data_IF_018702658589
#
_entry.id   IF_018702658589
#
_cell.length_a   1.000
_cell.length_b   1.000
_cell.length_c   1.000
_cell.angle_alpha   90.00
_cell.angle_beta   90.00
_cell.angle_gamma   90.00
#
_symmetry.space_group_name_H-M   'P 1'
#
loop_
_entity.id
_entity.type
_entity.pdbx_description
1 polymer ?
#
# COMPACT_ATOMS: atom_id res chain seq x y z
N UNK A 1 -14.70 5.89 -1.12
CA UNK A 1 -13.77 5.28 -0.54
C UNK A 1 -12.26 5.16 -1.53
N UNK A 2 -11.17 5.72 -1.77
CA UNK A 2 -10.30 5.17 -2.43
C UNK A 2 -9.16 3.95 -1.85
N UNK A 3 -8.63 2.78 -2.40
CA UNK A 3 -8.54 1.82 -2.06
C UNK A 3 -6.54 1.70 -2.96
N UNK A 4 -5.59 2.10 -1.76
CA UNK A 4 -4.39 2.26 -2.71
C UNK A 4 -3.37 1.15 -2.26
N UNK A 5 -3.10 0.38 -3.32
CA UNK A 5 -1.90 -0.35 -2.78
C UNK A 5 -0.80 -0.60 -2.80
N UNK A 6 0.05 -1.66 -3.09
CA UNK A 6 1.39 -1.81 -2.48
C UNK A 6 2.29 -1.57 -3.62
N UNK A 7 3.93 -1.65 -2.99
CA UNK A 7 4.73 -1.61 -4.25
C UNK A 7 4.35 -3.12 -4.70
N UNK A 8 4.61 -2.80 -5.90
CA UNK A 8 4.47 -4.21 -7.10
C UNK A 8 3.16 -4.77 -7.08
N UNK A 9 1.87 -4.63 -6.16
CA UNK A 9 0.66 -4.63 -6.07
C UNK A 9 -0.12 -3.97 -7.29
N UNK A 10 -1.49 -4.44 -7.27
CA UNK A 10 -2.58 -3.75 -8.49
C UNK A 10 -3.41 -3.52 -7.34
N UNK A 11 -4.83 -3.52 -8.28
CA UNK A 11 -6.40 -3.16 -7.22
C UNK A 11 -7.11 -4.01 -6.97
N UNK A 12 -7.04 -5.71 -7.19
CA UNK A 12 -6.76 -7.20 -6.83
C UNK A 12 -6.21 -7.12 -5.47
N UNK A 13 -5.64 -6.35 -5.34
CA UNK A 13 -4.92 -6.45 -3.57
C UNK A 13 -6.29 -6.30 -2.02
N UNK A 14 -7.32 -5.76 -3.53
CA UNK A 14 -8.15 -5.47 -2.39
C UNK A 14 -9.50 -6.08 -2.83
N UNK A 15 -9.32 -7.23 -3.42
CA UNK A 15 -10.71 -8.30 -4.22
C UNK A 15 -11.48 -8.66 -2.87
N UNK A 16 -10.65 -8.71 -1.68
CA UNK A 16 -11.64 -9.11 -0.42
C UNK A 16 -12.46 -7.94 0.36
N UNK A 17 -11.96 -6.70 -0.21
CA UNK A 17 -12.43 -5.69 0.53
C UNK A 17 -12.96 -5.02 0.09
N UNK A 18 -13.54 -4.99 -1.09
CA UNK A 18 -13.96 -4.11 -2.47
C UNK A 18 -15.61 -4.20 -1.99
N UNK A 19 -16.34 -5.42 -2.29
CA UNK A 19 -17.80 -5.49 -2.11
C UNK A 19 -18.30 -5.07 -0.53
N UNK A 20 -17.49 -6.19 0.51
CA UNK A 20 -17.73 -5.79 1.64
C UNK A 20 -17.67 -3.55 2.27
N UNK A 21 -17.39 -3.39 1.91
CA UNK A 21 -17.10 -1.45 2.19
C UNK A 21 -17.97 -0.98 0.54
N UNK A 22 -18.24 -1.77 0.05
CA UNK A 22 -19.50 -0.62 -0.58
C UNK A 22 -20.99 -1.24 -0.37
N UNK A 23 -21.07 -1.52 0.40
CA UNK A 23 -22.69 -1.86 1.26
C UNK A 23 -22.43 -0.59 2.18
N UNK A 24 -21.52 0.12 2.52
CA UNK A 24 -21.16 1.85 2.97
C UNK A 24 -21.27 2.79 2.42
N UNK A 25 -20.44 2.51 1.39
CA UNK A 25 -19.95 3.78 0.32
C UNK A 25 -19.68 3.21 -0.76
N UNK A 26 -19.42 4.29 -1.59
CA UNK A 26 -19.06 4.45 -3.09
C UNK A 26 -17.22 3.66 -2.83
N UNK A 27 -16.68 2.73 -3.41
CA UNK A 27 -15.65 2.11 -3.07
C UNK A 27 -14.73 2.47 -4.63
N UNK A 28 -13.38 3.22 -4.88
CA UNK A 28 -13.03 2.66 -5.43
C UNK A 28 -11.20 2.34 -5.61
N UNK A 29 -10.94 1.14 -6.61
CA UNK A 29 -9.63 0.93 -6.64
C UNK A 29 -9.04 1.02 -7.88
N UNK A 30 -7.96 1.58 -7.54
CA UNK A 30 -6.79 2.68 -8.46
C UNK A 30 -5.75 1.55 -8.37
N UNK A 31 -5.24 1.29 -10.16
CA UNK A 31 -3.77 0.54 -10.36
C UNK A 31 -2.87 1.89 -10.53
N UNK A 32 -2.11 2.33 -9.12
CA UNK A 32 -1.03 3.53 -9.42
C UNK A 32 0.18 3.58 -10.31
N UNK A 33 0.25 4.70 -11.04
CA UNK A 33 1.34 4.64 -12.32
C UNK A 33 2.05 3.66 -12.48
N UNK A 34 2.82 3.19 -13.25
CA UNK A 34 3.64 1.69 -13.67
C UNK A 34 3.01 0.68 -13.10
N UNK A 35 2.22 0.35 -12.16
CA UNK A 35 1.22 -0.55 -12.11
C UNK A 35 -0.16 -1.20 -12.74
N UNK A 36 -0.39 -2.88 -12.37
CA UNK A 36 -1.94 -3.82 -12.82
C UNK A 36 -1.84 -2.93 -14.46
N UNK A 37 -2.96 -2.28 -14.81
CA UNK A 37 -3.33 -1.73 -15.85
C UNK A 37 -3.16 -0.69 -16.33
N UNK A 38 -2.35 0.28 -15.29
CA UNK A 38 -2.01 1.85 -15.53
C UNK A 38 -1.12 1.97 -16.67
N UNK A 39 -0.97 3.04 -17.14
CA UNK A 39 0.62 3.01 -17.77
C UNK A 39 2.01 2.87 -17.28
N UNK A 40 2.87 2.15 -18.25
CA UNK A 40 4.19 1.79 -17.62
C UNK A 40 5.04 2.90 -18.11
N UNK A 41 4.95 3.43 -18.81
CA UNK A 41 6.08 4.53 -19.25
C UNK A 41 5.92 5.74 -18.44
N UNK A 42 6.15 5.72 -17.07
CA UNK A 42 6.05 7.00 -15.83
C UNK A 42 7.71 7.91 -15.71
N UNK A 43 7.81 8.95 -16.20
CA UNK A 43 9.22 9.19 -16.63
C UNK A 43 9.77 9.75 -15.17
N UNK A 44 9.22 9.52 -13.97
CA UNK A 44 9.84 10.35 -12.48
C UNK A 44 8.46 9.10 -11.75
N UNK A 45 9.23 7.86 -11.72
CA UNK A 45 8.86 7.13 -10.33
C UNK A 45 9.35 7.22 -9.17
N UNK A 46 8.41 8.52 -8.42
CA UNK A 46 8.76 8.72 -7.08
C UNK A 46 7.02 9.13 -6.13
N UNK A 47 7.18 9.52 -5.47
CA UNK A 47 6.33 9.64 -4.24
C UNK A 47 5.06 10.64 -4.54
N UNK A 48 5.71 12.03 -5.27
CA UNK A 48 4.91 13.08 -5.48
C UNK A 48 4.18 12.58 -6.96
N UNK A 49 4.06 11.60 -7.96
CA UNK A 49 3.87 10.65 -9.18
C UNK A 49 2.75 10.02 -8.60
N UNK A 50 3.05 9.51 -7.41
CA UNK A 50 1.79 8.59 -6.79
C UNK A 50 0.45 9.28 -6.03
N UNK A 51 0.84 10.36 -5.61
CA UNK A 51 0.19 11.35 -4.92
C UNK A 51 -1.37 11.97 -5.96
N UNK A 52 -0.36 13.01 -7.14
CA UNK A 52 -0.96 13.30 -8.31
C UNK A 52 -1.94 12.72 -8.70
N UNK A 53 -1.27 11.12 -9.18
CA UNK A 53 -2.64 10.22 -9.59
C UNK A 53 -3.86 9.91 -8.81
N UNK A 54 -3.57 10.06 -7.51
CA UNK A 54 -4.90 9.77 -6.47
C UNK A 54 -5.88 10.89 -7.01
N UNK A 55 -5.19 12.78 -6.26
CA UNK A 55 -5.75 13.67 -6.72
C UNK A 55 -6.59 13.84 -7.95
N UNK A 56 -5.42 13.29 -9.28
CA UNK A 56 -6.44 13.29 -10.54
C UNK A 56 -7.55 12.35 -10.96
N UNK A 57 -8.01 11.54 -10.26
CA UNK A 57 -8.73 10.33 -10.31
C UNK A 57 -9.82 10.87 -9.05
N UNK A 58 -9.50 11.54 -8.13
CA UNK A 58 -10.50 12.31 -7.42
C UNK A 58 -11.18 13.38 -8.35
N UNK A 59 -10.42 14.13 -8.69
CA UNK A 59 -10.81 15.32 -9.85
C UNK A 59 -11.84 14.83 -10.81
N UNK A 60 -11.35 13.42 -11.26
CA UNK A 60 -12.45 12.91 -12.36
C UNK A 60 -13.45 11.81 -12.23
N UNK A 61 -13.61 11.58 -10.99
CA UNK A 61 -14.64 11.26 -10.26
C UNK A 61 -15.60 12.02 -9.76
N UNK A 62 -15.05 13.66 -9.83
CA UNK A 62 -15.66 14.88 -8.98
C UNK A 62 -16.21 14.47 -7.34
N UNK A 63 -15.15 14.23 -7.00
CA UNK A 63 -15.09 13.63 -5.45
C UNK A 63 -14.46 14.79 -4.83
N UNK A 64 -15.11 15.59 -3.93
CA UNK A 64 -14.41 16.74 -3.09
C UNK A 64 -13.75 16.36 -2.05
N UNK A 65 -14.02 15.71 -1.14
CA UNK A 65 -13.65 14.73 -0.43
C UNK A 65 -13.90 13.33 -0.48
N UNK A 66 -12.50 12.32 0.16
CA UNK A 66 -12.60 10.90 -0.11
C UNK A 66 -12.16 10.65 0.98
N UNK A 67 -12.47 8.69 1.88
CA UNK A 67 -12.01 8.77 3.13
C UNK A 67 -10.53 7.66 2.11
N UNK A 68 -9.28 7.80 2.67
CA UNK A 68 -8.13 6.55 1.42
C UNK A 68 -7.80 5.86 2.61
N UNK A 69 -7.66 4.40 2.11
CA UNK A 69 -7.41 3.48 2.99
C UNK A 69 -6.33 3.02 1.80
N UNK A 70 -4.65 2.97 2.28
CA UNK A 70 -4.07 2.46 1.70
C UNK A 70 -2.93 1.24 2.34
N UNK A 71 -1.87 0.44 1.68
CA UNK A 71 -1.40 -0.45 2.08
C UNK A 71 -0.05 -0.07 1.24
N UNK A 72 1.10 -0.55 2.60
CA UNK A 72 2.16 -0.59 2.27
C UNK A 72 2.65 1.38 1.42
N UNK A 73 3.36 0.93 0.61
CA UNK A 73 3.46 2.02 -0.29
C UNK A 73 2.51 2.62 -0.47
N UNK A 74 1.40 2.16 -0.84
CA UNK A 74 -0.50 3.37 -0.79
C UNK A 74 -0.48 3.09 0.74
N UNK A 75 -0.21 3.25 1.59
CA UNK A 75 -0.47 3.39 2.47
C UNK A 75 0.49 5.51 3.33
N UNK A 76 1.60 5.04 2.38
CA UNK A 76 2.51 6.53 2.41
C UNK A 76 1.57 7.30 1.20
N UNK A 77 1.35 7.01 0.05
CA UNK A 77 0.79 7.61 -0.75
C UNK A 77 -0.19 8.02 0.10
N UNK A 78 -1.55 7.39 0.36
CA UNK A 78 -2.37 8.11 1.20
C UNK A 78 -2.31 9.00 2.40
N UNK A 79 -1.17 8.99 3.12
CA UNK A 79 -0.73 9.77 4.01
C UNK A 79 -0.08 11.10 3.28
N UNK A 80 0.78 10.68 2.86
CA UNK A 80 1.25 11.91 1.83
C UNK A 80 0.34 12.62 1.36
N UNK A 81 -0.90 12.43 0.13
CA UNK A 81 -2.12 12.62 -0.10
C UNK A 81 -2.92 13.67 0.71
N UNK A 82 -2.93 13.00 1.66
CA UNK A 82 -3.93 13.74 3.45
C UNK A 82 -2.60 15.27 4.04
N UNK A 83 -1.76 15.39 3.82
CA UNK A 83 -0.69 16.12 4.35
C UNK A 83 -0.75 17.24 3.33
N UNK A 84 -0.53 16.97 2.22
CA UNK A 84 -0.43 17.89 0.74
C UNK A 84 -1.67 18.21 0.38
N UNK A 85 -2.85 18.03 1.18
CA UNK A 85 -4.24 18.40 0.80
C UNK A 85 -5.36 18.00 1.08
N UNK A 86 -4.82 18.37 2.69
CA UNK A 86 -5.78 18.06 4.10
C UNK A 86 -7.23 18.17 4.09
N UNK A 87 -8.02 18.89 2.84
CA UNK A 87 -9.22 19.47 2.84
C UNK A 87 -9.77 18.45 1.50
N UNK A 88 -8.91 17.36 1.38
CA UNK A 88 -9.35 16.63 0.17
C UNK A 88 -10.11 15.27 0.96
N UNK A 89 -9.11 14.98 2.20
CA UNK A 89 -9.41 13.76 2.73
C UNK A 89 -10.56 13.60 4.29
N UNK A 90 -11.06 12.48 3.97
CA UNK A 90 -11.85 12.72 5.34
C UNK A 90 -11.55 12.16 6.36
N UNK A 91 -10.82 10.66 5.99
CA UNK A 91 -10.48 9.82 6.54
C UNK A 91 -9.60 9.07 6.32
N UNK A 92 -8.43 8.80 7.17
CA UNK A 92 -7.28 8.30 6.63
C UNK A 92 -7.18 6.56 7.33
N UNK A 93 -7.07 5.57 6.65
CA UNK A 93 -6.54 3.94 7.12
C UNK A 93 -5.11 3.80 6.93
N UNK A 94 -4.23 3.66 7.25
CA UNK A 94 -2.71 2.91 7.22
C UNK A 94 -2.75 1.43 7.65
N UNK A 95 -2.52 0.47 6.23
CA UNK A 95 -2.91 -1.15 6.64
C UNK A 95 -1.35 -0.81 6.31
N UNK A 96 -0.33 -1.84 7.55
CA UNK A 96 0.71 -2.04 7.03
C UNK A 96 2.13 -0.93 6.19
N UNK A 97 1.61 0.29 7.06
CA UNK A 97 2.25 1.38 5.89
C UNK A 97 3.73 2.10 5.98
N UNK A 98 4.08 1.97 4.70
CA UNK A 98 5.53 3.17 4.73
C UNK A 98 5.31 3.61 5.10
N UNK A 99 6.37 4.84 5.45
CA UNK A 99 6.45 6.00 5.74
C UNK A 99 6.51 6.60 7.22
N UNK A 100 6.35 5.38 7.83
CA UNK A 100 5.72 5.28 9.66
C UNK A 100 7.13 5.25 10.62
N UNK A 101 8.27 4.81 9.57
CA UNK A 101 9.54 5.23 10.44
C UNK A 101 10.73 4.26 9.25
N UNK A 102 11.62 4.10 9.74
CA UNK A 102 13.14 3.57 9.17
C UNK A 102 13.46 2.47 8.06
N UNK A 103 12.89 1.24 9.36
CA UNK A 103 12.76 0.48 9.09
C UNK A 103 12.62 -1.03 7.71
N UNK A 104 12.83 -1.18 7.31
CA UNK A 104 12.28 -1.98 6.31
C UNK A 104 12.72 -3.35 5.70
N UNK A 105 12.46 -4.87 5.39
CA UNK A 105 12.69 -5.81 4.83
C UNK A 105 13.19 -5.29 3.67
N UNK A 106 14.82 -4.96 2.99
CA UNK A 106 15.84 -4.73 2.06
C UNK A 106 15.83 -6.19 1.07
N UNK A 107 15.92 -6.92 1.61
CA UNK A 107 15.79 -8.36 0.76
C UNK A 107 14.76 -8.94 0.46
N UNK A 108 13.53 -8.71 1.18
CA UNK A 108 12.29 -8.87 0.27
C UNK A 108 12.22 -8.28 -1.10
N UNK A 109 11.96 -6.61 -1.06
CA UNK A 109 12.47 -5.06 -1.73
C UNK A 109 13.26 -5.29 -2.94
N UNK A 110 14.65 -5.72 -2.52
CA UNK A 110 15.48 -6.29 -3.88
C UNK A 110 15.19 -7.35 -4.27
N UNK A 111 15.05 -8.53 -3.47
CA UNK A 111 14.52 -9.80 -4.30
C UNK A 111 13.46 -9.79 -5.18
N UNK A 112 12.55 -8.67 -4.78
CA UNK A 112 11.69 -8.44 -5.81
C UNK A 112 11.37 -7.96 -6.80
N UNK A 113 12.43 -7.19 -6.25
CA UNK A 113 12.84 -6.46 -7.99
C UNK A 113 13.48 -6.42 -9.09
N UNK A 114 14.52 -7.76 -8.24
CA UNK A 114 15.48 -8.66 -9.21
C UNK A 114 15.27 -9.63 -9.72
N UNK A 115 13.97 -10.21 -8.78
CA UNK A 115 13.71 -11.35 -9.48
C UNK A 115 13.17 -11.53 -10.93
N UNK A 116 13.29 -12.97 -11.35
CA UNK A 116 13.39 -12.93 -13.14
C UNK A 116 12.19 -14.08 -13.48
N UNK A 117 12.44 -15.21 -12.35
CA UNK A 117 11.15 -16.42 -12.70
C UNK A 117 10.97 -16.65 -11.19
N UNK A 118 10.26 -17.96 -11.29
CA UNK A 118 9.24 -18.46 -10.20
C UNK A 118 10.51 -19.46 -8.98
N UNK A 119 11.77 -19.29 -9.18
CA UNK A 119 12.68 -19.94 -8.08
C UNK A 119 12.87 -18.86 -7.09
N UNK A 120 13.07 -17.54 -8.13
CA UNK A 120 13.52 -16.39 -7.11
C UNK A 120 12.62 -15.73 -6.64
N UNK A 121 11.16 -15.20 -7.50
CA UNK A 121 10.29 -14.19 -6.80
C UNK A 121 9.54 -15.15 -5.01
N UNK A 122 8.89 -17.15 -5.74
CA UNK A 122 8.67 -17.23 -5.29
C UNK A 122 8.42 -16.96 -3.34
N UNK A 123 10.13 -17.02 -2.79
CA UNK A 123 10.32 -17.38 -1.65
C UNK A 123 10.57 -15.73 -1.13
N UNK A 124 10.35 -14.56 -1.73
CA UNK A 124 10.00 -13.24 -1.59
C UNK A 124 9.02 -13.23 -1.40
N UNK A 125 7.81 -13.90 -2.03
CA UNK A 125 6.33 -13.49 -1.79
C UNK A 125 6.31 -13.72 -0.73
N UNK A 126 6.47 -14.76 -0.23
CA UNK A 126 6.47 -15.65 1.30
C UNK A 126 6.31 -14.65 2.13
N UNK A 127 7.00 -13.68 2.36
CA UNK A 127 7.25 -12.32 3.28
C UNK A 127 6.12 -11.87 3.60
N UNK A 128 5.23 -11.82 2.50
CA UNK A 128 4.23 -10.88 2.64
C UNK A 128 2.94 -11.44 3.51
N UNK A 129 2.82 -12.95 3.88
CA UNK A 129 2.28 -13.57 4.00
C UNK A 129 2.70 -14.58 5.63
N UNK A 130 1.40 -14.48 7.04
CA UNK A 130 1.99 -15.60 8.33
C UNK A 130 1.84 -16.38 7.43
N UNK A 131 0.56 -17.29 6.42
CA UNK A 131 1.00 -18.42 6.32
C UNK A 131 1.52 -18.59 4.21
N UNK A 132 2.46 -18.66 4.25
CA UNK A 132 3.03 -19.19 3.62
C UNK A 132 2.32 -20.35 2.19
N UNK A 133 1.60 -20.75 2.76
CA UNK A 133 0.65 -21.83 1.51
C UNK A 133 -0.11 -20.69 0.71
N UNK A 134 -0.76 -19.52 0.90
CA UNK A 134 -1.13 -18.20 0.57
C UNK A 134 -0.76 -17.58 -0.50
N UNK A 135 0.71 -18.13 -0.59
CA UNK A 135 1.88 -18.02 -1.97
C UNK A 135 1.58 -18.66 -3.18
N UNK A 136 0.20 -18.34 -3.97
CA UNK A 136 -0.37 -19.48 -5.01
C UNK A 136 0.80 -19.41 -6.31
N UNK A 137 0.52 -20.17 -7.02
CA UNK A 137 1.39 -20.71 -7.92
C UNK A 137 0.86 -19.38 -9.20
N UNK A 138 -0.41 -18.86 -8.95
CA UNK A 138 -1.17 -18.17 -10.18
C UNK A 138 -0.71 -16.92 -9.81
N UNK A 139 -0.72 -16.23 -8.55
CA UNK A 139 0.16 -15.03 -7.93
C UNK A 139 1.69 -14.57 -8.35
N UNK A 140 2.58 -16.01 -8.51
CA UNK A 140 3.87 -15.94 -8.71
C UNK A 140 4.16 -15.41 -10.60
N UNK A 141 3.26 -16.48 -10.90
CA UNK A 141 3.31 -15.78 -12.24
C UNK A 141 2.60 -14.95 -12.91
N UNK A 142 1.37 -14.45 -12.18
CA UNK A 142 0.91 -13.21 -13.10
C UNK A 142 1.47 -12.13 -12.40
N UNK A 143 2.65 -11.91 -11.37
CA UNK A 143 3.29 -10.92 -10.99
C UNK A 143 4.64 -10.84 -12.00
N UNK A 144 5.27 -12.19 -12.49
CA UNK A 144 6.60 -12.79 -13.18
C UNK A 144 5.92 -12.09 -14.99
N UNK A 145 4.61 -12.25 -15.23
CA UNK A 145 4.09 -11.62 -16.68
C UNK A 145 3.89 -9.95 -16.55
N UNK A 146 3.49 -9.26 -15.40
CA UNK A 146 3.33 -8.04 -15.41
C UNK A 146 5.33 -7.24 -15.15
N UNK A 147 6.44 -8.15 -14.50
CA UNK A 147 7.25 -7.77 -14.26
C UNK A 147 8.28 -7.43 -15.90
N UNK A 148 7.84 -8.69 -17.13
CA UNK A 148 8.05 -8.67 -18.05
C UNK A 148 7.27 -7.38 -19.04
N UNK A 149 6.51 -6.92 -18.84
CA UNK A 149 5.99 -5.56 -19.79
C UNK A 149 6.96 -4.65 -19.96
N UNK A 150 6.78 -4.09 -21.41
CA UNK A 150 7.67 -2.77 -21.38
C UNK A 150 7.72 -1.98 -20.13
N UNK A 151 8.82 -1.26 -19.72
CA UNK A 151 9.13 -0.28 -18.79
C UNK A 151 8.91 -0.65 -17.42
N UNK A 152 8.36 -1.94 -17.10
CA UNK A 152 7.61 -1.91 -15.66
C UNK A 152 9.25 -2.36 -15.00
N UNK A 153 10.41 -2.82 -15.45
CA UNK A 153 11.21 -3.17 -15.01
C UNK A 153 12.30 -1.84 -13.76
N UNK A 154 12.30 -0.76 -15.27
CA UNK A 154 12.97 0.42 -15.15
C UNK A 154 12.06 1.29 -14.40
N UNK A 155 11.03 1.28 -14.40
CA UNK A 155 9.84 1.95 -13.32
C UNK A 155 10.19 1.25 -12.15
N UNK A 156 9.82 -0.02 -11.64
CA UNK A 156 10.20 -0.36 -10.53
C UNK A 156 11.53 -0.57 -9.60
N UNK A 157 12.84 -0.21 -10.64
CA UNK A 157 13.93 -0.36 -9.77
C UNK A 157 13.80 1.15 -9.86
N UNK A 158 13.71 2.44 -10.36
CA UNK A 158 13.22 3.73 -10.32
C UNK A 158 12.85 4.38 -8.81
N UNK A 159 11.59 3.46 -9.07
CA UNK A 159 10.68 3.88 -7.54
C UNK A 159 10.93 3.42 -6.27
N UNK A 160 12.36 2.19 -6.41
CA UNK A 160 12.56 1.29 -5.34
C UNK A 160 13.86 1.95 -5.10
N UNK A 161 14.44 2.85 -5.78
CA UNK A 161 15.72 4.26 -5.70
C UNK A 161 14.96 5.29 -4.73
N UNK A 162 13.92 5.80 -5.14
CA UNK A 162 13.31 6.83 -4.66
C UNK A 162 12.83 6.25 -3.20
N UNK A 163 12.13 5.58 -2.68
CA UNK A 163 11.63 5.14 -1.83
C UNK A 163 11.92 4.06 -0.62
N UNK A 164 13.20 3.34 -0.83
CA UNK A 164 13.70 2.22 -0.21
C UNK A 164 15.18 2.04 -1.16
N UNK A 165 16.08 3.31 -0.51
CA UNK A 165 17.37 3.53 -0.49
C UNK A 165 18.11 2.45 0.66
N UNK A 166 19.72 2.36 0.74
CA UNK A 166 20.39 2.08 1.94
C UNK A 166 20.18 1.02 2.67
N UNK A 167 18.89 0.10 2.07
CA UNK A 167 18.04 -0.67 2.95
C UNK A 167 16.99 -0.21 4.23
N UNK A 168 16.72 1.07 3.83
CA UNK A 168 15.79 1.87 4.71
C UNK A 168 14.78 2.18 3.81
N UNK A 169 13.72 3.04 4.10
CA UNK A 169 12.64 4.10 3.86
C UNK A 169 13.25 5.33 3.73
N UNK A 170 12.91 5.55 2.57
CA UNK A 170 13.80 7.39 2.49
C UNK A 170 12.68 8.61 3.17
N UNK A 171 11.33 8.08 3.28
CA UNK A 171 10.38 8.80 3.45
C UNK A 171 10.02 8.70 5.10
N UNK A 172 10.03 9.49 5.74
CA UNK A 172 8.83 9.57 7.01
C UNK A 172 8.13 11.10 6.89
N UNK A 173 6.77 10.21 7.38
CA UNK A 173 5.67 11.10 7.81
C UNK A 173 5.22 11.48 8.73
N UNK A 174 5.35 10.97 9.81
CA UNK A 174 5.04 10.99 11.22
C UNK A 174 4.78 12.50 11.43
N UNK A 175 5.51 13.59 11.59
CA UNK A 175 5.25 15.18 11.69
C UNK A 175 4.04 15.45 11.22
N UNK A 176 3.98 15.27 9.82
CA UNK A 176 2.75 15.74 8.60
C UNK A 176 1.48 14.59 9.30
N UNK A 177 1.80 13.48 9.55
CA UNK A 177 0.20 13.00 10.19
C UNK A 177 -0.25 14.19 11.42
N UNK A 178 0.66 13.77 12.46
CA UNK A 178 -0.01 14.72 13.82
C UNK A 178 -0.51 15.68 13.54
N UNK A 179 -0.60 16.16 12.36
CA UNK A 179 -0.72 17.79 12.09
C UNK A 179 -2.44 17.47 11.43
N UNK A 180 -2.56 16.69 11.28
CA UNK A 180 -3.94 16.48 10.63
C UNK A 180 -5.48 16.18 11.28
N UNK A 181 -6.20 17.26 10.80
CA UNK A 181 -7.93 17.18 11.93
C UNK A 181 -8.54 16.10 11.62
N UNK A 182 -7.79 15.33 10.63
CA UNK A 182 -8.90 14.18 10.10
C UNK A 182 -9.00 12.61 10.96
N UNK A 183 -9.77 12.09 11.12
CA UNK A 183 -9.68 10.48 11.95
C UNK A 183 -8.52 9.72 10.83
N UNK A 184 -7.39 9.09 11.98
CA UNK A 184 -6.69 8.23 11.55
C UNK A 184 -7.02 6.79 12.17
N UNK A 185 -6.60 5.90 11.27
CA UNK A 185 -6.52 4.42 12.26
C UNK A 185 -5.36 3.87 11.64
N UNK A 186 -4.84 3.64 12.01
CA UNK A 186 -3.14 2.23 11.59
C UNK A 186 -3.99 0.82 12.26
N UNK A 187 -3.70 0.06 11.16
CA UNK A 187 -3.67 -1.53 10.83
C UNK A 187 -2.66 -2.06 10.63
N UNK A 188 -2.38 -2.89 11.54
CA UNK A 188 -0.81 -3.89 10.84
C UNK A 188 -1.16 -5.44 11.42
N UNK A 189 -0.45 -6.08 10.90
CA UNK A 189 0.05 -7.80 11.12
C UNK A 189 0.61 -7.89 11.56
N UNK A 190 0.84 -8.92 12.77
CA UNK A 190 1.34 -8.99 14.06
C UNK A 190 2.70 -9.78 13.60
N UNK A 191 2.73 -10.53 12.53
CA UNK A 191 3.99 -10.99 12.07
C UNK A 191 4.31 -10.66 10.61
N UNK A 192 4.21 -9.13 10.37
CA UNK A 192 4.48 -8.43 9.10
C UNK A 192 5.88 -8.59 9.16
N UNK A 193 5.91 -9.54 8.19
CA UNK A 193 8.09 -9.38 7.46
C UNK A 193 8.45 -9.03 6.62
N UNK A 194 8.17 -7.70 6.27
CA UNK A 194 8.21 -6.70 5.25
C UNK A 194 8.70 -5.37 5.77
N UNK A 195 7.66 -4.79 6.72
CA UNK A 195 7.86 -3.43 7.60
C UNK A 195 7.61 -4.10 9.26
N UNK A 196 8.18 -3.63 10.16
CA UNK A 196 8.13 -4.34 11.64
C UNK A 196 6.93 -3.78 12.00
N UNK A 197 6.01 -4.54 12.66
CA UNK A 197 5.05 -3.16 13.23
C UNK A 197 5.02 -2.45 14.88
N UNK A 198 6.21 -1.88 15.00
CA UNK A 198 6.30 -1.08 15.61
C UNK A 198 6.37 0.34 15.05
N UNK A 199 6.31 0.66 13.64
CA UNK A 199 6.16 1.57 12.89
C UNK A 199 4.32 2.23 13.33
N UNK A 200 3.53 0.99 13.87
CA UNK A 200 2.23 1.70 13.78
C UNK A 200 2.11 2.33 15.34
N UNK A 201 2.99 2.62 15.88
CA UNK A 201 2.97 3.64 17.04
C UNK A 201 3.21 4.69 16.77
N UNK A 202 3.73 5.00 15.86
CA UNK A 202 4.41 6.42 15.15
C UNK A 202 3.19 8.01 15.30
N UNK A 203 1.88 7.49 15.21
CA UNK A 203 1.03 8.90 14.89
C UNK A 203 0.26 9.06 16.26
N UNK A 204 0.78 10.30 16.72
CA UNK A 204 0.00 10.92 18.00
C UNK A 204 -1.44 10.83 17.69
N UNK A 205 -2.61 10.39 18.13
CA UNK A 205 -4.37 10.46 18.28
C UNK A 205 -5.03 9.20 17.11
N UNK A 206 -3.83 8.65 16.55
CA UNK A 206 -4.43 7.66 15.73
C UNK A 206 -4.67 6.56 16.45
N UNK A 207 -5.96 5.75 15.75
CA UNK A 207 -6.47 4.14 16.31
C UNK A 207 -5.41 3.17 15.87
N UNK A 208 -5.04 2.80 16.62
CA UNK A 208 -3.66 1.07 16.44
C UNK A 208 -4.67 0.37 16.90
N UNK A 209 -4.60 -0.92 16.02
CA UNK A 209 -4.91 -2.20 15.51
C UNK A 209 -4.04 -3.08 14.87
N UNK A 210 -3.47 -3.65 16.01
CA UNK A 210 -2.97 -5.20 15.61
C UNK A 210 -3.57 -6.41 15.60
N UNK A 211 -3.43 -6.90 14.22
CA UNK A 211 -4.15 -7.96 13.95
C UNK A 211 -3.41 -9.60 14.08
N UNK A 212 -3.73 -10.28 15.32
CA UNK A 212 -2.77 -11.62 15.44
C UNK A 212 -3.02 -12.59 14.18
N UNK A 213 -1.95 -13.26 13.99
CA UNK A 213 -2.14 -14.40 12.97
C UNK A 213 -1.50 -13.61 11.53
N UNK A 214 -1.40 -12.36 10.82
CA UNK A 214 -1.33 -11.89 9.65
C UNK A 214 0.04 -11.07 9.62
N UNK A 215 0.51 -11.12 8.41
CA UNK A 215 0.93 -10.63 8.06
C UNK A 215 1.37 -9.32 7.28
N UNK A 216 2.14 -9.13 6.05
CA UNK A 216 2.13 -7.56 5.50
C UNK A 216 0.48 -7.25 4.98
N UNK A 217 -0.10 -8.53 4.07
CA UNK A 217 -1.08 -8.58 3.46
C UNK A 217 -2.18 -8.42 4.48
N UNK A 218 -1.90 -7.84 5.42
CA UNK A 218 -3.09 -8.20 6.53
C UNK A 218 -4.82 -8.39 5.87
N UNK A 219 -4.89 -7.40 4.94
CA UNK A 219 -5.81 -6.97 4.23
C UNK A 219 -7.00 -8.30 3.62
N UNK A 220 -5.78 -8.81 2.90
CA UNK A 220 -6.29 -10.33 2.55
C UNK A 220 -6.23 -11.74 3.31
N UNK A 221 -5.48 -11.68 4.55
CA UNK A 221 -5.46 -12.48 5.42
C UNK A 221 -6.52 -12.55 6.44
N UNK A 222 -6.92 -11.48 6.81
CA UNK A 222 -7.95 -10.97 7.85
C UNK A 222 -8.96 -9.90 7.44
N UNK A 223 -9.47 -10.60 5.65
CA UNK A 223 -10.45 -9.31 5.47
C UNK A 223 -11.25 -9.24 5.96
N UNK A 224 -12.26 -9.99 6.89
CA UNK A 224 -13.15 -9.68 7.71
C UNK A 224 -13.09 -8.56 8.81
N UNK A 225 -11.96 -9.01 9.73
CA UNK A 225 -11.76 -7.57 10.46
C UNK A 225 -11.16 -6.84 9.98
N UNK A 226 -10.06 -6.49 8.67
CA UNK A 226 -9.86 -5.00 8.35
C UNK A 226 -11.30 -4.48 8.12
N UNK A 227 -11.89 -5.38 7.00
CA UNK A 227 -13.68 -4.47 6.73
C UNK A 227 -13.99 -4.10 7.48
N UNK A 228 -14.34 -4.61 9.25
CA UNK A 228 -14.78 -3.56 9.71
C UNK A 228 -14.07 -2.72 10.50
N UNK A 229 -12.79 -2.66 10.54
CA UNK A 229 -12.88 -1.48 10.89
C UNK A 229 -12.37 -0.47 9.55
N UNK A 230 -12.37 -0.47 8.71
CA UNK A 230 -12.96 0.53 7.52
C UNK A 230 -13.65 0.61 7.38
N UNK A 231 -14.59 0.12 8.04
CA UNK A 231 -16.00 0.18 7.81
C UNK A 231 -16.74 1.77 9.03
N UNK A 232 -15.93 1.15 9.89
CA UNK A 232 -15.88 2.36 11.20
C UNK A 232 -15.42 3.68 11.01
N UNK A 233 -14.34 3.40 10.00
CA UNK A 233 -14.12 4.71 9.69
C UNK A 233 -15.22 5.87 8.55
N UNK A 234 -15.98 5.13 7.92
CA UNK A 234 -17.33 5.77 6.95
C UNK A 234 -18.75 6.43 7.52
#
# INVERSE_FOLDING_TARGET
>A
VLLIHGFGGDLDNWLFNIEAIAEKAPVYALDLPGHGQSVKAVSNPNLETMVDAVIQLMDHLKLDKAHLAGHSMGGLVAAQTAISNPNRVASLSLICSAGLGENINSEYIDGFVSAANRKELKPKLKNLFADDSLVSRSMVDDLLKYKRLDGVQTFLDGLKENLFSNGKQNVNITAGLGALDCPQQVIWGEADAVIPKTHANGIEGATVTVISGAGHMVQMEESSQVNDLLKDML
#
